data_IF_817730359333
#
_entry.id   IF_817730359333
#
_cell.length_a   1.000
_cell.length_b   1.000
_cell.length_c   1.000
_cell.angle_alpha   90.00
_cell.angle_beta   90.00
_cell.angle_gamma   90.00
#
_symmetry.space_group_name_H-M   'P 1'
#
loop_
_entity.id
_entity.type
_entity.pdbx_description
1 polymer ?
#
# COMPACT_ATOMS: atom_id res chain seq x y z
N UNK A 1 15.64 10.62 -20.97
CA UNK A 1 14.44 10.34 -20.31
C UNK A 1 15.10 9.20 -18.78
N UNK A 2 15.02 9.22 -17.58
CA UNK A 2 15.48 8.30 -16.75
C UNK A 2 14.31 7.09 -16.97
N UNK A 3 14.85 5.88 -17.23
CA UNK A 3 13.68 4.93 -17.82
C UNK A 3 13.46 4.41 -16.35
N UNK A 4 12.54 3.94 -15.78
CA UNK A 4 12.25 2.90 -14.41
C UNK A 4 13.10 2.21 -14.65
N UNK A 5 13.67 2.10 -13.60
CA UNK A 5 14.41 0.23 -12.96
C UNK A 5 13.30 -0.62 -12.92
N UNK A 6 13.57 -1.66 -13.42
CA UNK A 6 13.16 -2.53 -13.22
C UNK A 6 14.17 -4.25 -13.13
N UNK A 7 13.72 -5.16 -12.00
CA UNK A 7 14.58 -6.31 -11.61
C UNK A 7 13.65 -7.15 -11.60
N UNK A 8 14.11 -8.70 -12.39
CA UNK A 8 13.41 -9.57 -11.95
C UNK A 8 14.23 -10.91 -11.89
N UNK A 9 14.06 -11.47 -10.68
CA UNK A 9 14.26 -12.70 -10.46
C UNK A 9 13.12 -13.84 -9.93
N UNK A 10 13.57 -15.26 -10.65
CA UNK A 10 12.57 -16.16 -10.56
C UNK A 10 13.09 -17.35 -10.18
N UNK A 11 12.44 -18.17 -8.99
CA UNK A 11 12.82 -19.66 -8.74
C UNK A 11 11.80 -20.44 -9.25
N UNK A 12 11.80 -21.46 -8.29
CA UNK A 12 10.76 -22.46 -8.74
C UNK A 12 9.77 -22.07 -8.85
N UNK A 13 8.22 -22.67 -8.87
CA UNK A 13 6.65 -22.06 -8.88
C UNK A 13 6.88 -21.65 -7.43
N UNK A 14 5.85 -20.39 -7.00
CA UNK A 14 5.46 -20.07 -6.01
C UNK A 14 5.19 -18.91 -5.62
N UNK A 15 5.58 -18.22 -4.36
CA UNK A 15 4.78 -16.84 -4.31
C UNK A 15 5.36 -15.63 -4.98
N UNK A 16 4.60 -15.06 -5.48
CA UNK A 16 4.64 -13.71 -6.11
C UNK A 16 5.00 -12.21 -5.02
N UNK A 17 5.94 -11.62 -5.66
CA UNK A 17 6.10 -10.03 -4.52
C UNK A 17 7.22 -9.35 -5.53
N UNK A 18 6.16 -8.24 -5.31
CA UNK A 18 6.29 -7.26 -5.36
C UNK A 18 6.58 -6.18 -4.96
N UNK A 19 8.11 -5.11 -4.96
CA UNK A 19 8.09 -4.17 -4.18
C UNK A 19 8.57 -3.12 -5.76
N UNK A 20 8.28 -2.16 -4.78
CA UNK A 20 7.72 -0.69 -5.86
C UNK A 20 8.61 0.71 -4.89
N UNK A 21 9.47 1.44 -5.71
CA UNK A 21 10.00 2.40 -5.23
C UNK A 21 9.88 4.04 -6.11
N UNK A 22 10.12 4.93 -6.04
CA UNK A 22 9.69 6.32 -6.55
C UNK A 22 8.74 6.36 -7.44
N UNK A 23 7.16 5.88 -6.50
CA UNK A 23 5.98 6.16 -6.54
C UNK A 23 5.70 7.67 -6.61
N UNK A 24 6.11 8.79 -6.03
CA UNK A 24 6.15 10.41 -6.46
C UNK A 24 7.38 10.83 -6.21
N UNK A 25 7.71 12.16 -6.26
CA UNK A 25 8.08 13.09 -5.91
C UNK A 25 9.75 12.83 -6.98
N UNK A 26 10.82 13.10 -5.45
CA UNK A 26 12.29 12.59 -5.80
C UNK A 26 12.69 11.19 -5.05
N UNK A 27 11.34 10.40 -4.63
CA UNK A 27 11.83 9.54 -3.51
C UNK A 27 12.62 8.37 -4.19
N UNK A 28 12.50 8.32 -5.50
CA UNK A 28 13.33 7.27 -6.36
C UNK A 28 14.50 7.20 -6.24
N UNK A 29 15.17 8.27 -6.22
CA UNK A 29 17.10 8.86 -5.78
C UNK A 29 16.95 8.00 -4.48
N UNK A 30 16.23 7.78 -3.56
CA UNK A 30 16.96 7.16 -1.83
C UNK A 30 16.16 5.78 -2.28
N UNK A 31 14.71 5.38 -2.75
CA UNK A 31 14.43 4.27 -2.38
C UNK A 31 15.16 3.18 -3.20
N UNK A 32 15.57 3.50 -4.72
CA UNK A 32 16.80 2.93 -5.50
C UNK A 32 18.08 1.82 -4.80
N UNK A 33 18.06 2.75 -3.08
CA UNK A 33 19.64 2.24 -3.05
C UNK A 33 18.95 0.77 -1.68
N UNK A 34 17.68 0.92 -1.34
CA UNK A 34 17.14 -0.33 -0.48
C UNK A 34 16.69 -1.08 -1.81
N UNK A 35 16.12 -1.04 -2.89
CA UNK A 35 15.97 -1.79 -3.89
C UNK A 35 17.60 -2.57 -4.63
N UNK A 36 18.77 -1.76 -4.81
CA UNK A 36 19.57 -3.12 -4.92
C UNK A 36 20.09 -3.71 -4.09
N UNK A 37 20.05 -3.37 -2.59
CA UNK A 37 20.16 -4.02 -1.44
C UNK A 37 19.20 -5.26 -1.65
N UNK A 38 18.10 -5.06 -1.79
CA UNK A 38 17.25 -6.67 -2.27
C UNK A 38 17.24 -7.14 -3.67
N UNK A 39 17.97 -6.69 -4.26
CA UNK A 39 18.59 -7.57 -5.46
C UNK A 39 19.24 -8.92 -5.11
N UNK A 40 20.30 -8.75 -4.38
CA UNK A 40 21.25 -9.95 -3.92
C UNK A 40 20.56 -10.85 -2.63
N UNK A 41 19.10 -10.58 -2.48
CA UNK A 41 18.65 -11.21 -1.57
C UNK A 41 18.44 -12.78 -2.23
N UNK A 42 18.40 -14.01 -1.43
CA UNK A 42 18.24 -14.90 -2.15
C UNK A 42 16.90 -15.35 -2.17
N UNK A 43 16.24 -15.76 -3.38
CA UNK A 43 14.16 -16.29 -2.66
C UNK A 43 14.42 -17.98 -3.30
N UNK A 44 13.92 -18.60 -2.13
CA UNK A 44 13.75 -19.53 -2.30
C UNK A 44 12.71 -20.28 -2.94
N UNK A 45 11.68 -19.74 -3.38
CA UNK A 45 10.25 -19.72 -3.87
C UNK A 45 9.67 -18.79 -5.10
N UNK A 46 8.85 -19.15 -6.07
CA UNK A 46 8.44 -18.06 -6.98
C UNK A 46 8.79 -16.68 -7.52
N UNK A 47 8.57 -15.70 -7.15
CA UNK A 47 8.93 -14.77 -8.35
C UNK A 47 9.00 -13.17 -7.09
N UNK A 48 10.35 -12.49 -7.11
CA UNK A 48 10.69 -11.01 -6.87
C UNK A 48 10.84 -9.89 -7.86
N UNK A 49 9.97 -9.71 -7.88
CA UNK A 49 9.84 -8.44 -9.29
C UNK A 49 9.89 -6.67 -8.40
N UNK A 50 10.85 -6.19 -8.82
CA UNK A 50 11.76 -4.83 -8.34
C UNK A 50 11.08 -3.68 -9.47
N UNK A 51 10.77 -2.43 -8.70
CA UNK A 51 10.32 -1.64 -9.86
C UNK A 51 11.04 -0.35 -8.91
N UNK A 52 11.98 0.98 -9.71
CA UNK A 52 11.75 1.94 -9.38
C UNK A 52 11.83 3.12 -9.93
N UNK A 53 10.56 4.08 -9.86
CA UNK A 53 10.03 5.09 -10.88
C UNK A 53 11.22 5.93 -10.91
N UNK A 54 11.27 6.90 -11.78
CA UNK A 54 12.07 7.91 -11.90
C UNK A 54 11.33 9.28 -11.40
N UNK A 55 11.85 10.34 -10.65
CA UNK A 55 11.10 11.46 -10.50
C UNK A 55 9.73 11.79 -11.00
N UNK A 56 9.03 12.22 -10.63
CA UNK A 56 7.67 12.76 -10.81
C UNK A 56 7.33 13.48 -10.06
N UNK A 57 5.99 14.66 -10.40
CA UNK A 57 5.97 15.48 -9.70
C UNK A 57 4.53 15.10 -8.58
N UNK A 58 5.23 15.82 -6.96
CA UNK A 58 4.69 14.83 -5.62
C UNK A 58 3.39 14.94 -5.64
N UNK A 59 2.33 14.16 -5.85
CA UNK A 59 0.60 13.69 -5.25
C UNK A 59 0.95 12.58 -4.19
N UNK A 60 -0.08 13.35 -3.56
CA UNK A 60 0.02 12.28 -2.18
C UNK A 60 -0.37 10.44 -2.54
N UNK A 61 -0.13 9.96 -1.88
CA UNK A 61 -1.46 8.41 -2.33
C UNK A 61 -2.32 8.48 -1.71
N UNK A 62 -2.99 9.36 -1.23
CA UNK A 62 -3.73 9.13 -0.12
C UNK A 62 -5.19 10.61 -0.77
N UNK A 63 -5.08 10.42 -1.77
CA UNK A 63 -4.88 11.84 -2.89
C UNK A 63 -5.74 10.53 -4.27
N UNK A 64 -6.84 10.59 -4.36
CA UNK A 64 -7.36 9.21 -5.13
C UNK A 64 -6.89 10.05 -6.80
N UNK A 65 -6.78 11.93 -7.29
CA UNK A 65 -5.84 11.76 -8.31
C UNK A 65 -4.86 11.31 -8.70
N UNK A 66 -3.76 10.94 -7.27
CA UNK A 66 -2.99 10.31 -7.68
C UNK A 66 -3.00 8.95 -8.74
N UNK A 67 -3.41 7.97 -8.27
CA UNK A 67 -4.07 6.87 -9.39
C UNK A 67 -4.78 7.44 -10.69
N UNK A 68 -4.87 8.35 -10.63
CA UNK A 68 -5.80 8.79 -12.10
C UNK A 68 -4.34 9.81 -13.12
N UNK A 69 -3.61 9.76 -12.31
CA UNK A 69 -2.46 10.88 -13.05
C UNK A 69 -1.12 9.55 -13.46
N UNK A 70 -0.71 9.98 -14.51
CA UNK A 70 0.10 9.16 -15.36
C UNK A 70 1.16 8.09 -14.42
N UNK A 71 1.71 8.73 -13.77
CA UNK A 71 2.57 8.06 -12.43
C UNK A 71 1.43 6.62 -11.62
N UNK A 72 0.62 7.25 -11.04
CA UNK A 72 -0.36 6.04 -10.69
C UNK A 72 -1.21 5.03 -11.65
N UNK A 73 -1.32 5.52 -12.81
CA UNK A 73 -2.15 5.01 -13.86
C UNK A 73 -0.88 3.91 -13.87
N UNK A 74 0.28 4.06 -14.03
CA UNK A 74 1.60 3.18 -14.21
C UNK A 74 1.91 1.61 -13.35
N UNK A 75 1.82 2.72 -11.77
CA UNK A 75 2.24 1.61 -10.65
C UNK A 75 0.69 0.60 -10.53
N UNK A 76 -0.35 0.83 -10.87
CA UNK A 76 -1.75 0.11 -11.26
C UNK A 76 -1.84 -0.58 -12.04
N UNK A 77 -1.01 -0.16 -13.35
CA UNK A 77 -0.60 -1.30 -14.50
C UNK A 77 -0.40 -2.38 -14.09
N UNK A 78 1.31 -1.81 -13.15
CA UNK A 78 1.84 -2.82 -12.75
C UNK A 78 2.01 -3.91 -11.62
N UNK A 79 0.86 -3.36 -10.69
CA UNK A 79 0.43 -4.40 -9.54
C UNK A 79 -0.91 -5.57 -10.50
N UNK A 80 -2.05 -4.71 -11.34
CA UNK A 80 -2.55 -5.56 -12.00
C UNK A 80 -2.02 -6.60 -13.00
N UNK A 81 -0.86 -6.32 -13.62
CA UNK A 81 0.01 -7.17 -14.44
C UNK A 81 0.78 -8.26 -13.75
N UNK A 82 1.31 -7.91 -12.51
CA UNK A 82 1.81 -8.82 -12.18
C UNK A 82 1.20 -9.78 -10.26
N UNK A 83 -0.16 -9.19 -10.30
CA UNK A 83 -0.92 -9.96 -9.83
C UNK A 83 -0.39 -10.32 -8.46
N UNK A 84 0.74 -9.48 -7.38
CA UNK A 84 1.52 -10.14 -6.27
C UNK A 84 0.54 -10.62 -5.05
N UNK A 85 1.14 -11.93 -4.98
CA UNK A 85 1.03 -12.19 -3.11
C UNK A 85 1.12 -11.03 -2.46
N UNK A 86 2.36 -10.75 -2.03
CA UNK A 86 3.05 -9.87 -1.56
C UNK A 86 3.32 -8.72 -2.14
N UNK A 87 3.00 -7.48 -1.76
CA UNK A 87 3.27 -6.42 -1.88
C UNK A 87 3.80 -5.12 -1.36
N UNK A 88 4.93 -4.83 -1.63
CA UNK A 88 5.47 -3.74 -0.75
C UNK A 88 5.88 -1.95 -1.50
N UNK A 89 5.94 -1.23 -1.11
CA UNK A 89 5.84 0.03 -1.85
C UNK A 89 6.38 0.97 -0.68
N UNK A 90 7.71 1.68 -1.29
CA UNK A 90 8.71 1.68 -0.95
C UNK A 90 8.99 3.59 -0.91
N UNK A 91 9.11 4.21 -0.29
CA UNK A 91 8.81 5.80 0.49
C UNK A 91 9.73 6.41 1.05
N UNK A 92 10.54 7.83 0.74
CA UNK A 92 11.51 8.31 1.46
C UNK A 92 10.73 9.68 2.18
N UNK A 93 10.95 10.12 3.77
CA UNK A 93 11.00 11.38 4.29
C UNK A 93 12.20 11.39 4.91
N UNK A 94 11.72 13.14 4.66
CA UNK A 94 12.90 14.21 5.45
C UNK A 94 12.82 13.90 6.84
N UNK A 95 13.16 14.27 7.70
CA UNK A 95 13.09 13.83 9.22
C UNK A 95 12.60 14.68 10.21
N UNK A 96 12.18 16.01 9.64
CA UNK A 96 11.31 16.65 9.98
C UNK A 96 9.94 16.10 9.94
N UNK A 97 9.59 15.66 9.15
CA UNK A 97 8.19 14.59 8.76
C UNK A 97 8.16 13.76 10.01
N UNK A 98 9.18 13.15 10.41
CA UNK A 98 8.94 11.81 11.13
C UNK A 98 7.80 11.72 11.85
N UNK A 99 7.36 12.72 12.83
CA UNK A 99 6.78 12.74 14.09
C UNK A 99 5.34 13.09 12.96
N UNK A 100 4.98 13.64 12.00
CA UNK A 100 4.12 13.74 11.26
C UNK A 100 3.49 12.24 10.60
N UNK A 101 4.66 11.48 10.69
CA UNK A 101 4.40 10.58 9.67
C UNK A 101 3.77 9.24 11.00
N UNK A 102 4.26 9.08 12.32
CA UNK A 102 4.29 8.75 13.60
C UNK A 102 3.14 8.66 14.31
N UNK A 103 2.82 10.10 14.68
CA UNK A 103 1.79 10.68 14.97
C UNK A 103 0.74 9.96 15.45
N UNK A 104 -0.14 9.99 17.01
CA UNK A 104 -1.51 9.24 16.51
C UNK A 104 -2.68 9.69 15.68
N UNK A 105 -2.56 11.05 16.03
CA UNK A 105 -4.15 11.91 15.35
C UNK A 105 -3.70 11.85 13.88
N UNK A 106 -2.91 10.92 13.25
CA UNK A 106 -2.98 11.12 11.74
C UNK A 106 -4.34 10.66 11.50
N UNK A 107 -4.92 9.75 11.87
CA UNK A 107 -6.36 9.11 11.94
C UNK A 107 -7.32 10.36 11.64
N UNK A 108 -7.38 11.01 12.42
CA UNK A 108 -8.21 12.34 12.61
C UNK A 108 -8.02 13.54 11.25
N UNK A 109 -6.86 13.43 11.34
CA UNK A 109 -6.13 14.26 9.98
C UNK A 109 -6.35 14.14 8.47
N UNK A 110 -5.94 12.52 8.36
CA UNK A 110 -5.34 11.66 6.96
C UNK A 110 -6.39 10.99 6.73
N UNK A 111 -7.47 10.09 7.55
CA UNK A 111 -7.96 9.51 7.67
C UNK A 111 -7.37 7.63 7.71
N UNK A 112 -6.13 7.70 8.18
CA UNK A 112 -4.70 6.50 8.41
C UNK A 112 -4.15 6.70 9.67
N UNK A 113 -4.07 5.84 9.92
CA UNK A 113 -3.12 5.41 11.38
C UNK A 113 -1.61 5.72 11.20
N UNK A 114 -1.17 6.53 12.31
CA UNK A 114 0.14 6.31 12.58
C UNK A 114 1.49 4.97 11.82
N UNK A 115 2.43 5.57 11.16
CA UNK A 115 3.30 4.67 10.67
C UNK A 115 4.35 3.85 11.97
N UNK A 116 4.53 2.78 11.93
CA UNK A 116 4.88 2.14 13.51
C UNK A 116 6.43 2.14 12.96
N UNK A 117 7.09 2.51 14.15
CA UNK A 117 8.98 2.46 13.96
C UNK A 117 9.84 1.03 13.68
N UNK A 118 9.97 0.56 12.95
CA UNK A 118 10.42 -0.75 13.60
C UNK A 118 12.14 -0.35 14.36
N UNK A 119 12.97 0.31 13.53
CA UNK A 119 14.36 0.53 14.02
C UNK A 119 14.98 1.34 13.09
N UNK A 120 15.88 2.46 13.43
CA UNK A 120 16.48 3.52 12.91
C UNK A 120 16.14 4.08 12.23
N UNK A 121 14.51 4.95 12.12
CA UNK A 121 13.88 5.40 11.48
C UNK A 121 12.74 4.43 10.66
N UNK A 122 13.09 3.12 10.14
CA UNK A 122 12.34 2.68 9.31
C UNK A 122 11.17 1.96 9.84
N UNK A 123 9.85 2.80 8.79
CA UNK A 123 8.36 3.18 9.37
C UNK A 123 7.93 1.81 8.81
N UNK A 124 6.68 1.47 9.11
CA UNK A 124 6.15 0.46 8.12
C UNK A 124 4.54 0.93 8.75
N UNK A 125 3.78 0.64 7.79
CA UNK A 125 2.31 0.44 7.81
C UNK A 125 1.32 -0.10 6.20
N UNK A 126 0.11 0.14 6.45
CA UNK A 126 -0.59 -0.34 5.23
C UNK A 126 -0.21 0.68 3.93
N UNK A 127 -0.24 0.30 3.15
CA UNK A 127 -0.47 1.33 1.91
C UNK A 127 -1.75 2.04 2.06
N UNK A 128 -1.94 2.84 0.91
CA UNK A 128 -3.24 3.90 0.94
C UNK A 128 -4.89 2.61 0.87
N UNK A 129 -5.42 3.47 1.62
CA UNK A 129 -7.17 2.64 1.65
C UNK A 129 -7.68 2.86 0.56
N UNK A 130 -6.61 3.52 -0.11
CA UNK A 130 -7.70 3.45 -1.60
C UNK A 130 -7.15 2.25 -2.54
N UNK A 131 -6.02 2.06 -2.98
CA UNK A 131 -5.84 0.66 -3.47
C UNK A 131 -5.60 -0.70 -2.71
N UNK A 132 -5.83 -0.72 -1.38
CA UNK A 132 -5.68 -1.34 -0.76
C UNK A 132 -7.26 -2.41 -0.90
N UNK A 133 -7.86 -1.73 -0.53
CA UNK A 133 -9.24 -1.82 -0.83
C UNK A 133 -9.75 -2.35 -2.18
N UNK A 134 -9.27 -1.91 -3.09
CA UNK A 134 -9.60 -1.60 -4.79
C UNK A 134 -8.84 -3.34 -5.04
N UNK A 135 -7.79 -3.32 -5.01
CA UNK A 135 -6.72 -4.38 -5.40
C UNK A 135 -6.39 -5.15 -5.06
N UNK A 136 -6.54 -5.23 -3.37
CA UNK A 136 -6.10 -6.67 -2.65
C UNK A 136 -6.84 -7.27 -1.90
N UNK A 137 -6.48 -8.45 -1.09
CA UNK A 137 -8.07 -9.05 -0.33
C UNK A 137 -7.47 -8.66 1.14
N UNK A 138 -8.86 -8.84 2.32
CA UNK A 138 -8.67 -8.01 3.18
C UNK A 138 -7.03 -8.30 3.94
N UNK A 139 -6.80 -9.91 3.62
CA UNK A 139 -5.97 -10.41 4.47
C UNK A 139 -4.33 -10.99 3.45
N UNK A 140 -4.36 -10.09 2.37
CA UNK A 140 -3.33 -9.62 1.48
C UNK A 140 -2.20 -8.72 2.63
N UNK A 141 -0.81 -8.96 1.96
CA UNK A 141 0.40 -7.83 2.61
C UNK A 141 0.58 -6.74 1.30
N UNK A 142 -0.58 -5.76 1.45
CA UNK A 142 0.09 -4.00 0.82
C UNK A 142 0.49 -3.73 1.66
N UNK A 143 2.10 -3.48 1.91
CA UNK A 143 2.68 -2.63 3.33
C UNK A 143 3.25 -1.58 2.39
N UNK A 144 3.81 -0.23 3.34
CA UNK A 144 4.95 0.28 2.73
C UNK A 144 5.93 0.11 3.81
N UNK A 145 7.15 0.32 2.93
CA UNK A 145 8.30 1.07 3.87
C UNK A 145 8.69 2.28 3.91
N UNK A 146 8.72 3.34 4.88
CA UNK A 146 9.23 4.19 4.76
C UNK A 146 10.32 4.61 5.70
N UNK A 147 11.08 5.28 5.07
CA UNK A 147 12.73 4.81 5.11
C UNK A 147 13.53 6.68 4.92
N UNK A 148 14.12 7.21 6.02
CA UNK A 148 14.67 8.68 5.74
C UNK A 148 15.42 8.52 4.34
N UNK A 149 14.89 10.13 3.65
CA UNK A 149 15.48 10.34 2.85
C UNK A 149 17.46 10.22 2.40
N UNK A 150 17.80 9.55 2.05
CA UNK A 150 19.61 9.13 1.68
C UNK A 150 19.68 8.49 2.79
N UNK A 151 19.40 7.27 3.08
CA UNK A 151 19.58 5.68 4.21
C UNK A 151 20.82 6.20 4.36
N UNK A 152 21.28 5.66 5.75
CA UNK A 152 22.37 5.28 6.17
C UNK A 152 22.92 3.89 5.77
N UNK A 153 23.85 2.93 6.30
CA UNK A 153 23.88 1.84 6.16
C UNK A 153 23.23 1.40 7.14
N UNK A 154 22.92 1.68 7.76
CA UNK A 154 22.29 1.31 9.61
C UNK A 154 20.58 1.10 9.28
N UNK A 155 19.77 2.02 8.37
CA UNK A 155 18.71 2.05 7.64
C UNK A 155 18.55 0.96 6.61
N UNK A 156 19.69 0.93 5.56
CA UNK A 156 19.63 -0.33 4.55
C UNK A 156 19.86 -1.53 5.20
N UNK A 157 20.48 -1.78 6.39
CA UNK A 157 20.53 -3.40 6.96
C UNK A 157 19.32 -3.52 7.48
N UNK A 158 18.35 -2.48 7.87
CA UNK A 158 17.19 -2.93 8.59
C UNK A 158 16.04 -3.29 7.41
N UNK A 159 16.41 -2.53 6.38
CA UNK A 159 15.48 -2.33 5.37
C UNK A 159 15.90 -4.33 4.64
N UNK A 160 17.11 -4.77 4.64
CA UNK A 160 17.50 -5.82 3.89
C UNK A 160 17.39 -6.92 4.97
N UNK A 161 17.22 -6.56 6.82
CA UNK A 161 16.55 -7.55 7.12
C UNK A 161 15.06 -7.75 7.48
N UNK A 162 14.22 -6.63 6.81
CA UNK A 162 12.51 -6.87 6.37
C UNK A 162 12.54 -7.60 5.20
N UNK A 163 12.83 -7.51 4.21
CA UNK A 163 13.02 -7.87 2.41
C UNK A 163 13.47 -9.42 2.81
N UNK A 164 14.62 -9.82 3.04
CA UNK A 164 14.47 -11.27 3.00
C UNK A 164 13.29 -12.30 4.43
N UNK A 165 12.58 -11.13 5.56
CA UNK A 165 11.56 -12.18 5.99
C UNK A 165 10.44 -12.36 4.76
N UNK A 166 10.35 -10.88 4.01
CA UNK A 166 9.39 -11.05 3.04
C UNK A 166 9.90 -11.90 1.86
N UNK A 167 11.10 -12.28 1.39
CA UNK A 167 11.28 -12.89 0.37
C UNK A 167 11.63 -14.46 0.51
N UNK A 168 11.34 -14.82 1.97
CA UNK A 168 11.81 -16.27 2.66
C UNK A 168 10.09 -16.44 2.83
N UNK A 169 9.08 -15.60 2.81
CA UNK A 169 7.70 -16.16 3.11
C UNK A 169 6.62 -16.37 2.38
N UNK A 170 5.29 -16.87 2.54
CA UNK A 170 4.45 -17.04 1.43
C UNK A 170 3.36 -16.44 1.35
N UNK A 171 3.29 -15.78 2.33
CA UNK A 171 2.35 -15.16 2.86
C UNK A 171 1.90 -13.75 4.07
N UNK A 172 0.94 -13.31 4.29
CA UNK A 172 0.97 -11.99 5.36
C UNK A 172 1.24 -12.61 6.73
N UNK A 173 0.34 -13.61 7.33
CA UNK A 173 0.74 -14.79 8.40
C UNK A 173 2.33 -14.91 8.83
N UNK A 174 2.73 -15.19 7.87
CA UNK A 174 4.77 -16.10 8.15
C UNK A 174 5.33 -14.70 8.52
N UNK A 175 5.00 -13.80 7.53
CA UNK A 175 5.66 -12.05 7.40
C UNK A 175 5.17 -11.48 8.71
N UNK A 176 4.33 -11.75 9.39
CA UNK A 176 3.79 -10.77 10.79
C UNK A 176 4.84 -11.71 11.78
N UNK A 177 4.67 -13.12 11.77
CA UNK A 177 5.04 -13.81 12.51
C UNK A 177 6.45 -13.51 12.74
N UNK A 178 7.11 -13.79 11.83
CA UNK A 178 8.95 -13.93 11.67
C UNK A 178 9.14 -12.04 11.93
N UNK A 179 8.35 -10.91 11.72
CA UNK A 179 8.42 -9.58 12.15
C UNK A 179 8.54 -9.96 13.74
N UNK A 180 7.22 -10.70 13.95
CA UNK A 180 6.95 -10.56 15.75
C UNK A 180 8.28 -11.11 16.74
N UNK A 181 8.94 -11.77 15.90
CA UNK A 181 9.36 -12.73 16.96
C UNK A 181 11.19 -11.36 17.02
N UNK A 182 10.63 -10.51 16.26
CA UNK A 182 12.14 -9.46 16.36
C UNK A 182 11.64 -7.75 16.83
N UNK A 183 10.42 -7.55 16.28
CA UNK A 183 9.57 -6.46 16.88
C UNK A 183 7.93 -6.57 17.56
N UNK A 184 7.97 -7.10 18.80
CA UNK A 184 7.04 -7.85 18.99
C UNK A 184 5.65 -7.01 18.98
N UNK A 185 6.42 -5.96 19.72
CA UNK A 185 5.45 -4.39 20.29
C UNK A 185 4.83 -3.85 18.65
N UNK A 186 5.39 -3.71 17.86
CA UNK A 186 5.38 -2.93 16.25
C UNK A 186 4.44 -4.02 15.84
N UNK A 187 4.37 -4.94 15.90
CA UNK A 187 3.49 -5.97 15.02
C UNK A 187 1.94 -6.17 15.75
N UNK A 188 2.32 -5.86 17.04
CA UNK A 188 1.00 -5.98 17.78
C UNK A 188 0.30 -4.65 17.49
N UNK A 189 0.89 -4.03 17.38
CA UNK A 189 0.35 -2.18 16.91
C UNK A 189 -0.31 -2.72 15.73
N UNK A 190 0.27 -2.85 15.07
CA UNK A 190 0.08 -3.10 13.56
C UNK A 190 -1.15 -3.99 13.58
N UNK A 191 -0.91 -5.31 14.38
CA UNK A 191 -2.57 -5.92 14.32
C UNK A 191 -3.73 -4.88 14.91
N UNK A 192 -3.81 -3.79 16.16
CA UNK A 192 -4.56 -2.90 16.55
C UNK A 192 -5.25 -2.04 15.22
N UNK A 193 -3.79 -1.69 14.45
CA UNK A 193 -4.34 -1.00 13.57
C UNK A 193 -4.85 -1.78 12.23
N UNK A 194 -4.69 -2.91 11.82
CA UNK A 194 -5.62 -3.99 10.96
C UNK A 194 -7.46 -3.97 11.30
N UNK A 195 -7.08 -4.31 12.79
CA UNK A 195 -8.49 -3.99 13.23
C UNK A 195 -9.75 -3.26 13.11
N UNK A 196 -8.56 -2.04 13.61
CA UNK A 196 -9.28 -0.62 13.94
C UNK A 196 -9.82 -0.18 12.96
N UNK A 197 -9.00 -0.34 11.41
CA UNK A 197 -8.78 1.02 10.54
C UNK A 197 -9.01 -0.25 9.20
N UNK A 198 -8.14 -1.24 8.84
CA UNK A 198 -8.69 -2.02 7.54
C UNK A 198 -9.85 -2.86 7.62
N UNK A 199 -10.31 -3.69 8.55
CA UNK A 199 -11.29 -4.41 8.86
C UNK A 199 -12.56 -3.42 8.12
N UNK A 200 -12.77 -2.23 9.31
CA UNK A 200 -13.63 -1.39 9.06
C UNK A 200 -13.85 -0.40 7.43
N UNK A 201 -12.61 -0.33 7.24
CA UNK A 201 -12.55 0.55 5.64
C UNK A 201 -13.03 -0.52 4.68
N UNK A 202 -12.11 -1.90 4.40
CA UNK A 202 -12.30 -2.84 3.82
C UNK A 202 -14.01 -3.09 3.66
N UNK A 203 -14.12 -3.75 4.54
CA UNK A 203 -15.53 -4.39 4.99
C UNK A 203 -16.98 -3.44 4.51
N UNK A 204 -17.03 -1.92 4.77
CA UNK A 204 -17.96 -0.77 3.90
C UNK A 204 -17.28 -0.98 2.69
N UNK A 205 -16.29 -0.64 1.83
CA UNK A 205 -15.96 -0.56 0.68
C UNK A 205 -16.51 -2.05 -0.11
N UNK A 206 -16.12 -2.80 0.33
CA UNK A 206 -16.89 -4.20 -0.68
C UNK A 206 -18.47 -4.55 -0.50
N UNK A 207 -19.31 -3.52 0.61
CA UNK A 207 -20.42 -3.49 0.68
C UNK A 207 -20.92 -2.31 -0.35
N UNK A 208 -20.43 -1.30 0.04
CA UNK A 208 -20.97 -0.27 -1.23
C UNK A 208 -20.57 -0.88 -2.82
N UNK A 209 -19.37 -1.56 -2.67
CA UNK A 209 -19.30 -2.25 -4.46
C UNK A 209 -20.26 -3.51 -4.77
N UNK A 210 -21.10 -4.41 -3.95
CA UNK A 210 -22.03 -5.00 -4.07
C UNK A 210 -23.15 -3.83 -4.49
N UNK A 211 -23.46 -3.78 -3.77
CA UNK A 211 -24.56 -2.10 -3.70
C UNK A 211 -24.75 -1.96 -4.48
N UNK A 212 -24.12 -0.84 -5.11
CA UNK A 212 -23.65 -0.02 -6.45
C UNK A 212 -23.84 -1.24 -7.46
N UNK A 213 -23.43 -2.18 -7.75
CA UNK A 213 -23.88 -3.22 -8.48
C UNK A 213 -25.49 -3.13 -9.25
N UNK A 214 -25.90 -3.26 -7.72
CA UNK A 214 -27.74 -3.16 -7.87
C UNK A 214 -28.41 -1.65 -8.15
N UNK A 215 -28.14 -0.87 -7.16
CA UNK A 215 -28.23 0.08 -7.43
C UNK A 215 -27.84 0.86 -9.09
N UNK A 216 -28.61 1.41 -9.85
CA UNK A 216 -28.69 2.56 -10.78
C UNK A 216 -27.47 4.06 -10.56
N UNK A 217 -26.30 3.83 -10.04
CA UNK A 217 -26.08 5.33 -9.50
C UNK A 217 -25.66 5.75 -10.86
N UNK A 218 -26.52 7.06 -11.15
CA UNK A 218 -26.57 8.28 -11.98
C UNK A 218 -26.02 9.88 -11.86
N UNK A 219 -25.36 9.55 -10.41
CA UNK A 219 -24.94 10.85 -9.97
C UNK A 219 -24.04 10.57 -9.06
N UNK A 220 -22.96 11.73 -8.67
CA UNK A 220 -22.34 11.74 -7.26
C UNK A 220 -22.79 11.35 -5.95
N UNK A 221 -24.18 12.39 -6.15
CA UNK A 221 -25.08 12.62 -4.73
C UNK A 221 -25.45 11.21 -4.49
N UNK A 222 -26.03 10.15 -5.56
CA UNK A 222 -26.54 9.17 -5.42
C UNK A 222 -25.38 7.77 -5.17
N UNK A 223 -23.52 8.31 -5.12
CA UNK A 223 -23.09 7.54 -4.80
C UNK A 223 -22.48 7.72 -3.29
N UNK A 224 -22.67 9.34 -2.74
CA UNK A 224 -22.59 10.22 -1.46
C UNK A 224 -23.44 9.24 -0.82
N UNK A 225 -25.05 9.28 -1.06
CA UNK A 225 -26.54 8.83 -0.39
C UNK A 225 -26.33 7.12 0.14
N UNK A 226 -25.23 6.44 -0.94
CA UNK A 226 -25.17 5.08 -0.89
C UNK A 226 -24.12 4.34 0.64
N UNK A 227 -22.95 5.33 0.20
CA UNK A 227 -21.90 5.16 1.37
C UNK A 227 -22.30 5.70 2.57
N UNK A 228 -22.78 6.62 2.47
CA UNK A 228 -23.89 6.79 3.97
C UNK A 228 -24.46 6.07 4.74
N UNK A 229 -25.05 5.54 3.95
CA UNK A 229 -26.35 4.68 4.04
C UNK A 229 -25.43 3.21 4.42
N UNK A 230 -24.86 2.58 4.36
CA UNK A 230 -23.83 1.69 4.09
C UNK A 230 -23.19 2.04 5.28
N UNK A 231 -22.38 3.15 5.94
CA UNK A 231 -21.56 3.28 6.91
C UNK A 231 -22.08 3.36 7.64
N UNK A 232 -23.93 3.66 7.81
CA UNK A 232 -24.81 3.78 8.68
C UNK A 232 -25.13 2.63 9.47
N UNK A 233 -25.54 1.87 8.28
CA UNK A 233 -26.58 0.83 8.66
C UNK A 233 -25.62 -0.95 8.91
N UNK A 234 -24.07 -0.33 8.23
CA UNK A 234 -23.25 -1.46 8.85
C UNK A 234 -22.71 -1.66 10.28
N UNK A 235 -22.74 -0.35 10.77
CA UNK A 235 -22.02 -0.02 12.19
C UNK A 235 -20.34 0.40 12.20
N UNK A 236 -19.90 0.18 10.92
CA UNK A 236 -18.63 0.74 10.78
C UNK A 236 -18.09 1.87 11.51
N UNK A 237 -16.79 1.87 11.68
CA UNK A 237 -16.82 2.84 13.06
C UNK A 237 -15.47 3.96 11.82
N UNK A 238 -16.08 4.54 11.09
CA UNK A 238 -15.62 5.47 10.07
C UNK A 238 -15.40 6.70 10.24
N UNK A 239 -14.63 7.42 10.50
CA UNK A 239 -14.50 9.45 11.03
C UNK A 239 -14.83 9.82 9.19
N UNK A 240 -14.97 11.13 9.06
CA UNK A 240 -15.52 11.72 7.86
C UNK A 240 -14.75 11.75 7.03
N UNK A 241 -12.90 11.68 7.28
CA UNK A 241 -11.98 10.94 6.24
C UNK A 241 -11.89 10.13 5.60
N UNK A 242 -12.31 9.34 6.15
CA UNK A 242 -12.52 8.10 5.96
C UNK A 242 -13.58 7.71 5.07
N UNK A 243 -14.44 7.86 5.17
CA UNK A 243 -15.34 8.33 4.48
C UNK A 243 -15.58 8.95 3.22
N UNK A 244 -14.92 10.22 3.16
CA UNK A 244 -14.21 10.60 1.87
C UNK A 244 -13.59 9.98 0.80
N UNK A 245 -12.81 8.87 1.95
CA UNK A 245 -11.45 7.96 1.05
C UNK A 245 -12.56 6.94 0.30
N UNK A 246 -13.49 6.24 1.10
CA UNK A 246 -14.55 5.65 0.36
C UNK A 246 -14.67 5.93 -1.03
N UNK A 247 -15.60 7.08 -1.33
CA UNK A 247 -15.42 7.64 -2.46
C UNK A 247 -14.58 7.45 -3.58
N UNK A 248 -13.10 8.17 -2.77
CA UNK A 248 -12.03 8.02 -3.63
C UNK A 248 -11.44 6.67 -4.18
N UNK A 249 -11.78 5.35 -3.28
CA UNK A 249 -11.73 3.98 -3.75
C UNK A 249 -12.58 3.74 -4.86
N UNK A 250 -13.68 4.28 -4.95
CA UNK A 250 -14.65 3.71 -5.28
C UNK A 250 -14.39 4.50 -7.10
N UNK A 251 -14.29 5.73 -7.14
CA UNK A 251 -13.82 5.76 -8.18
C UNK A 251 -12.92 5.77 -8.93
N UNK A 252 -11.45 4.93 -8.36
CA UNK A 252 -10.52 4.10 -8.96
C UNK A 252 -10.78 2.51 -8.82
N UNK A 253 -11.76 2.38 -8.52
CA UNK A 253 -12.66 1.03 -8.36
C UNK A 253 -13.42 1.20 -9.90
N UNK A 254 -13.93 1.65 -9.91
CA UNK A 254 -15.05 2.19 -11.36
C UNK A 254 -13.84 2.39 -12.05
N UNK A 255 -13.19 2.98 -12.38
CA UNK A 255 -12.00 3.05 -13.55
C UNK A 255 -11.11 2.35 -13.93
N UNK A 256 -10.45 1.52 -12.92
CA UNK A 256 -9.68 1.11 -13.28
C UNK A 256 -10.61 -1.19 -13.60
N UNK A 257 -11.86 -1.29 -13.06
CA UNK A 257 -12.53 -2.23 -13.39
C UNK A 257 -13.78 -2.42 -14.73
N UNK A 258 -14.22 -0.65 -14.93
CA UNK A 258 -14.99 -0.47 -16.21
C UNK A 258 -14.28 -1.15 -17.63
N UNK A 259 -13.09 -0.83 -17.46
CA UNK A 259 -11.90 -1.50 -18.94
C UNK A 259 -12.23 -3.14 -18.92
N UNK A 260 -12.69 -3.71 -17.74
CA UNK A 260 -12.61 -5.39 -17.81
C UNK A 260 -14.09 -5.66 -18.79
N UNK A 261 -14.90 -4.49 -18.83
CA UNK A 261 -15.81 -5.11 -19.41
C UNK A 261 -15.88 -4.24 -21.27
N UNK A 262 -14.89 -4.03 -21.59
CA UNK A 262 -14.56 -3.91 -23.04
C UNK A 262 -13.74 -4.26 -23.61
N UNK A 263 -12.76 -5.62 -23.30
CA UNK A 263 -12.02 -6.48 -24.45
C UNK A 263 -13.13 -7.74 -24.22
N UNK A 264 -13.70 -7.55 -25.45
CA UNK A 264 -14.07 -8.35 -26.51
C UNK A 264 -13.26 -9.36 -27.35
#
# INVERSE_FOLDING_TARGET
METTYSWENHAKDGTSRLVVGGIHGKEGLSTIKVLEVAKDINIPEGRWTLYNFPPSPYLSTLDPLYYLSLRGSQLVSIIQENKPDIYLELHCYHQENYYKLTKGDRKDIFGVPGLVELENGVLIGSVSPLIRSVFFALNDFPFILEIPCNPSKEVLKCCQNVMEIIATSSNRKEILQKLGQIYPQQVQQLADYFKEYTENFHSAFMEIKTRAREANLKSYQDLEMLISEVVKQGEYNLNTRQIKQLEGAFLIFKEYNSFRCCKI
#
